data_IF_858060600273
#
_entry.id   IF_858060600273
#
_cell.length_a   1.000
_cell.length_b   1.000
_cell.length_c   1.000
_cell.angle_alpha   90.00
_cell.angle_beta   90.00
_cell.angle_gamma   90.00
#
_symmetry.space_group_name_H-M   'P 1'
#
loop_
_entity.id
_entity.type
_entity.pdbx_description
1 polymer ?
#
# COMPACT_ATOMS: atom_id res chain seq x y z
N UNK A 1 -22.83 6.89 5.59
CA UNK A 1 -24.26 5.77 5.76
C UNK A 1 -23.98 5.59 7.64
N UNK A 2 -22.26 5.02 7.78
CA UNK A 2 -22.66 4.59 9.16
C UNK A 2 -22.29 5.61 10.31
N UNK A 3 -22.08 7.38 9.52
CA UNK A 3 -21.91 8.06 10.79
C UNK A 3 -23.09 7.99 11.32
N UNK A 4 -24.71 7.75 11.31
CA UNK A 4 -25.91 7.84 11.41
C UNK A 4 -26.15 6.22 12.51
N UNK A 5 -25.34 5.67 12.87
CA UNK A 5 -25.38 4.48 13.73
C UNK A 5 -24.95 5.20 15.13
N UNK A 6 -24.06 5.90 14.82
CA UNK A 6 -23.89 6.55 16.77
C UNK A 6 -22.33 6.97 16.51
N UNK A 7 -21.78 7.52 17.60
CA UNK A 7 -20.34 8.24 17.91
C UNK A 7 -19.48 6.79 18.56
N UNK A 8 -20.27 6.12 19.23
CA UNK A 8 -19.31 4.14 19.67
C UNK A 8 -19.27 3.45 19.00
N UNK A 9 -20.56 3.22 17.75
CA UNK A 9 -20.08 2.51 16.33
C UNK A 9 -19.27 2.76 15.61
N UNK A 10 -19.20 4.04 15.33
CA UNK A 10 -18.04 4.85 14.23
C UNK A 10 -15.99 4.44 15.18
N UNK A 11 -16.46 4.87 16.60
CA UNK A 11 -15.03 4.45 17.32
C UNK A 11 -14.85 3.12 16.93
N UNK A 12 -15.67 1.90 17.33
CA UNK A 12 -14.83 0.60 17.32
C UNK A 12 -14.70 0.60 15.41
N UNK A 13 -15.72 0.70 14.66
CA UNK A 13 -15.12 0.18 13.59
C UNK A 13 -13.77 1.13 12.66
N UNK A 14 -13.46 2.29 13.45
CA UNK A 14 -12.54 2.79 13.24
C UNK A 14 -11.29 1.67 14.03
N UNK A 15 -11.06 1.47 14.98
CA UNK A 15 -10.24 0.37 16.04
C UNK A 15 -10.33 -0.47 14.87
N UNK A 16 -11.87 -0.97 14.52
CA UNK A 16 -11.63 -2.54 13.76
C UNK A 16 -10.43 -2.07 11.79
N UNK A 17 -10.72 -1.14 11.71
CA UNK A 17 -10.41 -0.58 10.51
C UNK A 17 -8.70 -0.90 10.61
N UNK A 18 -8.21 -0.06 11.67
CA UNK A 18 -7.01 -0.22 12.03
C UNK A 18 -6.27 -1.65 12.26
N UNK A 19 -6.96 -2.50 13.16
CA UNK A 19 -6.31 -3.70 13.31
C UNK A 19 -6.64 -4.24 11.85
N UNK A 20 -7.16 -4.45 10.53
CA UNK A 20 -7.32 -4.93 8.94
C UNK A 20 -6.34 -4.19 8.44
N UNK A 21 -5.81 -2.87 8.28
CA UNK A 21 -4.57 -2.54 8.28
C UNK A 21 -3.29 -3.01 8.62
N UNK A 22 -3.31 -3.53 9.86
CA UNK A 22 -2.05 -4.32 10.31
C UNK A 22 -2.15 -5.46 9.32
N UNK A 23 -3.10 -6.42 9.17
CA UNK A 23 -3.32 -7.53 8.72
C UNK A 23 -2.96 -7.57 7.09
N UNK A 24 -3.34 -6.40 6.23
CA UNK A 24 -2.89 -6.20 5.22
C UNK A 24 -1.44 -6.23 5.13
N UNK A 25 -0.82 -5.77 5.40
CA UNK A 25 0.77 -5.70 5.23
C UNK A 25 1.16 -7.39 4.95
N UNK A 26 0.68 -8.20 5.75
CA UNK A 26 0.61 -9.86 5.51
C UNK A 26 0.51 -10.20 4.29
N UNK A 27 -0.77 -9.38 3.61
CA UNK A 27 -1.17 -9.47 2.33
C UNK A 27 -0.58 -8.88 1.02
N UNK A 28 0.08 -7.85 1.70
CA UNK A 28 1.29 -7.15 0.86
C UNK A 28 2.28 -8.10 0.29
N UNK A 29 3.01 -8.51 1.48
CA UNK A 29 4.10 -9.56 0.89
C UNK A 29 3.75 -10.61 -0.32
N UNK A 30 2.74 -11.31 0.03
CA UNK A 30 2.63 -12.65 -0.74
C UNK A 30 2.21 -11.82 -2.09
N UNK A 31 2.04 -10.96 -2.25
CA UNK A 31 1.30 -10.02 -3.49
C UNK A 31 2.51 -9.57 -4.45
N UNK A 32 3.32 -8.89 -3.48
CA UNK A 32 4.15 -8.37 -4.16
C UNK A 32 5.42 -9.13 -4.63
N UNK A 33 5.29 -10.26 -3.79
CA UNK A 33 6.17 -11.72 -4.60
C UNK A 33 6.05 -12.49 -5.89
N UNK A 34 4.31 -12.58 -5.71
CA UNK A 34 3.58 -12.63 -6.71
C UNK A 34 3.79 -12.34 -7.82
N UNK A 35 3.55 -11.09 -7.75
CA UNK A 35 3.99 -9.56 -9.04
C UNK A 35 4.90 -10.51 -9.99
N UNK A 36 6.03 -9.85 -8.64
CA UNK A 36 7.34 -10.09 -9.48
C UNK A 36 7.74 -11.66 -10.38
N UNK A 37 7.12 -12.95 -9.24
CA UNK A 37 7.78 -14.12 -10.35
C UNK A 37 6.88 -13.87 -11.29
N UNK A 38 5.62 -14.13 -11.10
CA UNK A 38 4.99 -14.21 -12.48
C UNK A 38 4.73 -13.40 -13.87
N UNK A 39 5.37 -11.80 -13.39
CA UNK A 39 6.19 -10.92 -14.44
C UNK A 39 6.98 -11.58 -14.95
N UNK A 40 7.90 -12.13 -14.27
CA UNK A 40 9.49 -12.77 -14.61
C UNK A 40 8.89 -14.26 -15.58
N UNK A 41 8.32 -14.91 -14.96
CA UNK A 41 7.97 -15.93 -15.43
C UNK A 41 6.84 -15.64 -17.01
N UNK A 42 6.25 -14.97 -17.36
CA UNK A 42 5.30 -14.18 -18.70
C UNK A 42 6.73 -13.68 -19.32
N UNK A 43 7.53 -12.75 -18.87
CA UNK A 43 8.89 -12.07 -19.53
C UNK A 43 9.54 -13.30 -20.27
N UNK A 44 9.74 -14.42 -19.70
CA UNK A 44 10.34 -15.89 -20.25
C UNK A 44 9.16 -17.04 -21.33
N UNK A 45 7.97 -16.01 -21.30
CA UNK A 45 7.08 -17.03 -21.88
C UNK A 45 6.88 -18.25 -20.98
N UNK A 46 7.33 -18.11 -20.06
CA UNK A 46 6.48 -20.01 -19.18
C UNK A 46 5.45 -19.87 -18.58
N UNK A 47 4.44 -20.33 -19.09
CA UNK A 47 2.55 -19.97 -18.59
C UNK A 47 2.85 -21.04 -17.71
N UNK A 48 3.26 -22.36 -17.71
CA UNK A 48 3.30 -23.61 -16.57
C UNK A 48 4.04 -22.78 -15.59
N UNK A 49 5.09 -22.38 -15.31
CA UNK A 49 5.96 -20.99 -14.33
C UNK A 49 4.41 -20.16 -13.70
N UNK A 50 4.29 -19.39 -14.55
CA UNK A 50 3.20 -18.54 -13.93
C UNK A 50 2.26 -19.63 -13.50
N UNK A 51 1.89 -20.43 -13.94
CA UNK A 51 0.82 -20.66 -13.47
C UNK A 51 0.95 -21.78 -11.88
N UNK A 52 2.05 -22.19 -12.04
CA UNK A 52 2.72 -22.90 -10.83
C UNK A 52 2.38 -21.52 -9.70
N UNK A 53 3.51 -20.57 -10.07
CA UNK A 53 3.49 -19.72 -9.14
C UNK A 53 2.05 -19.10 -8.57
N UNK A 54 0.85 -18.71 -9.15
CA UNK A 54 -0.04 -18.23 -9.37
C UNK A 54 -0.99 -19.41 -7.89
N UNK A 55 -0.57 -20.53 -8.24
CA UNK A 55 -1.02 -21.91 -7.40
C UNK A 55 -0.30 -21.49 -6.06
N UNK A 56 0.77 -21.77 -5.78
CA UNK A 56 1.65 -21.20 -4.44
C UNK A 56 0.84 -20.42 -3.73
N UNK A 57 0.62 -19.06 -4.58
CA UNK A 57 0.47 -17.56 -3.77
C UNK A 57 -0.85 -17.75 -3.83
N UNK A 58 -1.89 -18.15 -4.18
CA UNK A 58 -3.13 -18.81 -3.98
C UNK A 58 -3.56 -19.70 -2.66
N UNK A 59 -2.47 -20.49 -2.44
CA UNK A 59 -2.61 -21.61 -1.60
C UNK A 59 -2.06 -20.57 0.17
N UNK A 60 -0.72 -20.16 -0.33
CA UNK A 60 0.11 -19.07 0.79
C UNK A 60 -1.10 -18.43 1.38
N UNK A 61 -1.92 -17.64 0.19
CA UNK A 61 -2.58 -16.47 0.85
C UNK A 61 -4.11 -17.39 1.46
N UNK A 62 -4.98 -18.53 1.16
CA UNK A 62 -5.59 -19.09 1.53
C UNK A 62 -4.99 -19.51 3.24
N UNK A 63 -3.49 -20.43 2.91
CA UNK A 63 -3.17 -20.71 4.52
C UNK A 63 -3.33 -19.61 5.71
N UNK A 64 -2.56 -18.28 4.58
CA UNK A 64 -1.97 -17.65 6.30
C UNK A 64 -3.12 -16.92 6.35
N UNK A 65 -3.95 -16.00 5.66
CA UNK A 65 -5.39 -15.57 6.09
C UNK A 65 -6.05 -16.34 6.93
N UNK A 66 -6.19 -17.08 6.22
CA UNK A 66 -7.13 -18.43 7.63
C UNK A 66 -7.07 -18.89 8.72
N UNK A 67 -5.62 -18.72 8.65
CA UNK A 67 -4.81 -19.56 10.12
C UNK A 67 -4.61 -17.68 10.71
N UNK A 68 -3.89 -16.74 10.44
CA UNK A 68 -4.59 -15.16 11.04
C UNK A 68 -6.06 -14.90 11.13
N UNK A 69 -6.87 -15.01 10.43
CA UNK A 69 -8.01 -14.66 10.57
C UNK A 69 -8.91 -15.74 11.43
N UNK A 70 -8.87 -16.60 11.61
CA UNK A 70 -9.40 -17.73 12.90
C UNK A 70 -8.40 -17.72 14.11
N UNK A 71 -7.36 -17.00 13.73
CA UNK A 71 -6.83 -16.52 15.63
C UNK A 71 -7.60 -15.38 15.63
N UNK A 72 -7.45 -14.56 14.47
CA UNK A 72 -8.13 -13.14 15.20
C UNK A 72 -9.56 -13.01 15.20
N UNK A 73 -10.24 -13.79 14.70
CA UNK A 73 -11.51 -13.67 15.44
C UNK A 73 -11.75 -13.99 17.01
N UNK A 74 -10.62 -15.08 17.51
CA UNK A 74 -10.67 -15.27 19.01
C UNK A 74 -10.39 -14.47 19.57
N UNK A 75 -9.14 -13.31 18.99
CA UNK A 75 -8.21 -12.07 20.02
C UNK A 75 -9.04 -11.31 19.50
N UNK A 76 -10.18 -11.05 18.67
CA UNK A 76 -11.25 -9.67 18.24
C UNK A 76 -11.37 -8.84 19.86
N UNK A 77 -11.61 -9.11 20.70
CA UNK A 77 -12.22 -8.42 21.80
C UNK A 77 -10.90 -8.25 22.47
N UNK A 78 -9.72 -8.93 22.59
CA UNK A 78 -8.57 -8.43 23.25
C UNK A 78 -8.15 -7.56 22.10
N UNK A 79 -7.74 -7.84 20.94
CA UNK A 79 -6.99 -6.65 19.98
C UNK A 79 -8.08 -4.95 19.87
N UNK A 80 -8.94 -5.51 20.58
CA UNK A 80 -9.74 -3.81 20.39
C UNK A 80 -9.91 -3.41 21.92
N UNK A 81 -9.78 -3.92 22.75
CA UNK A 81 -9.57 -3.77 24.17
C UNK A 81 -8.04 -3.07 24.31
N UNK A 82 -7.16 -3.80 24.11
CA UNK A 82 -5.79 -3.11 23.20
C UNK A 82 -5.63 -1.83 22.85
N UNK A 83 -6.63 -1.84 22.16
CA UNK A 83 -6.56 -0.35 21.29
C UNK A 83 -7.27 0.97 22.14
N UNK A 84 -8.07 0.40 23.27
CA UNK A 84 -8.42 1.51 24.30
C UNK A 84 -10.39 1.07 24.16
N UNK A 85 -10.73 0.35 23.17
CA UNK A 85 -11.97 -0.28 23.00
C UNK A 85 -13.00 -0.28 24.29
N UNK A 86 -13.77 0.18 24.76
CA UNK A 86 -14.84 -0.32 25.74
C UNK A 86 -16.45 -0.08 25.74
N UNK A 87 -16.84 -0.81 26.74
CA UNK A 87 -18.44 -0.63 26.62
C UNK A 87 -18.93 -1.23 25.13
N UNK A 88 -19.68 -0.17 24.61
CA UNK A 88 -21.00 -0.58 23.15
C UNK A 88 -19.99 -0.64 22.67
N UNK A 89 -18.37 0.58 21.83
CA UNK A 89 -17.06 0.47 20.80
C UNK A 89 -17.22 -0.86 21.31
N UNK A 90 -16.74 -1.31 21.95
CA UNK A 90 -15.90 -2.62 22.31
C UNK A 90 -16.86 -3.52 20.96
N UNK A 91 -17.98 -3.76 21.64
CA UNK A 91 -18.98 -4.81 21.10
C UNK A 91 -18.99 -4.47 20.06
N UNK A 92 -19.35 -3.27 19.30
CA UNK A 92 -19.86 -3.27 17.86
C UNK A 92 -18.55 -3.45 17.06
N UNK A 93 -17.55 -2.34 17.89
CA UNK A 93 -15.79 -2.92 17.10
C UNK A 93 -15.51 -4.67 17.07
N UNK A 94 -15.70 -4.99 17.73
CA UNK A 94 -16.04 -6.69 18.00
C UNK A 94 -16.49 -7.20 17.03
N UNK A 95 -17.74 -7.52 16.88
CA UNK A 95 -18.74 -7.53 15.66
C UNK A 95 -18.48 -7.23 14.42
N UNK A 96 -17.99 -6.00 13.86
CA UNK A 96 -17.56 -5.59 12.92
C UNK A 96 -15.75 -6.72 12.68
N UNK A 97 -15.10 -6.52 13.27
CA UNK A 97 -14.02 -6.85 13.39
C UNK A 97 -13.91 -8.34 12.87
N UNK A 98 -14.74 -9.33 13.59
CA UNK A 98 -15.03 -10.77 13.40
C UNK A 98 -15.76 -10.64 11.70
N UNK A 99 -16.41 -10.11 11.88
CA UNK A 99 -16.95 -10.55 10.13
C UNK A 99 -15.75 -10.55 9.13
N UNK A 100 -15.16 -9.31 9.56
CA UNK A 100 -14.10 -8.53 8.48
C UNK A 100 -12.97 -9.55 8.47
N UNK A 101 -12.83 -10.19 9.48
CA UNK A 101 -11.87 -11.65 9.44
C UNK A 101 -12.08 -12.77 8.64
N UNK A 102 -13.34 -13.12 9.22
CA UNK A 102 -13.96 -14.47 7.81
C UNK A 102 -13.85 -13.97 6.49
N UNK A 103 -13.69 -12.47 5.94
CA UNK A 103 -13.41 -12.08 4.44
C UNK A 103 -12.01 -11.88 4.61
N UNK A 104 -11.04 -12.40 5.18
CA UNK A 104 -9.73 -12.13 5.23
C UNK A 104 -8.84 -12.77 4.13
N UNK A 105 -9.15 -14.31 4.09
CA UNK A 105 -9.05 -14.82 3.07
C UNK A 105 -9.56 -14.49 1.51
N UNK A 106 -10.76 -13.72 1.19
CA UNK A 106 -11.28 -13.72 0.41
C UNK A 106 -10.32 -12.19 -0.17
N UNK A 107 -10.08 -11.19 1.05
CA UNK A 107 -9.59 -9.87 0.26
C UNK A 107 -7.80 -10.56 -0.23
N UNK A 108 -7.26 -11.65 0.64
CA UNK A 108 -5.79 -11.97 0.01
C UNK A 108 -5.90 -12.44 -1.07
N UNK A 109 -6.68 -13.11 -1.29
CA UNK A 109 -7.05 -13.72 -2.71
C UNK A 109 -7.49 -13.06 -3.86
N UNK A 110 -8.16 -11.64 -3.68
CA UNK A 110 -8.91 -11.09 -4.39
C UNK A 110 -7.30 -10.06 -4.84
N UNK A 111 -6.62 -9.44 -3.98
CA UNK A 111 -5.17 -8.50 -4.00
C UNK A 111 -4.67 -9.98 -4.80
N UNK A 112 -4.15 -11.30 -4.65
CA UNK A 112 -3.21 -12.37 -5.01
C UNK A 112 -3.69 -11.79 -6.42
N UNK A 113 -5.04 -12.55 -6.91
CA UNK A 113 -5.31 -12.79 -8.21
C UNK A 113 -4.84 -11.10 -9.30
N UNK A 114 -5.63 -10.18 -8.81
CA UNK A 114 -5.31 -8.70 -9.53
C UNK A 114 -4.05 -8.22 -9.06
N UNK A 115 -2.68 -8.83 -8.56
CA UNK A 115 -1.30 -8.63 -9.12
C UNK A 115 -0.95 -9.87 -9.62
N UNK A 116 -1.51 -10.77 -9.77
CA UNK A 116 -1.27 -12.01 -11.23
C UNK A 116 -1.10 -11.48 -12.31
N UNK A 117 -2.18 -10.78 -12.42
CA UNK A 117 -3.01 -9.80 -14.28
C UNK A 117 -1.78 -8.89 -14.12
N UNK A 118 -1.89 -7.48 -12.87
CA UNK A 118 -1.10 -6.80 -13.62
C UNK A 118 0.86 -7.24 -14.12
N UNK A 119 0.79 -8.14 -12.96
CA UNK A 119 2.32 -8.68 -13.38
C UNK A 119 2.44 -9.36 -14.86
N UNK A 120 1.27 -9.74 -15.95
CA UNK A 120 1.43 -9.98 -16.80
C UNK A 120 1.15 -9.16 -17.74
N UNK A 121 0.78 -7.71 -17.27
CA UNK A 121 0.51 -6.68 -17.75
C UNK A 121 -0.76 -6.30 -18.15
N UNK A 122 -1.60 -6.65 -17.82
CA UNK A 122 -2.96 -6.74 -17.82
C UNK A 122 -3.64 -5.62 -16.65
N UNK A 123 -3.62 -4.90 -16.53
CA UNK A 123 -4.00 -3.18 -15.40
C UNK A 123 -5.39 -2.80 -15.26
N UNK A 124 -5.92 -3.04 -16.83
CA UNK A 124 -7.31 -2.70 -16.75
C UNK A 124 -8.55 -3.64 -16.10
N UNK A 125 -8.46 -5.04 -16.56
CA UNK A 125 -9.20 -6.12 -15.75
C UNK A 125 -9.05 -5.60 -14.09
N UNK A 126 -7.88 -5.61 -13.38
CA UNK A 126 -8.19 -4.84 -12.09
C UNK A 126 -9.04 -3.92 -11.46
N UNK A 127 -8.28 -3.01 -12.33
CA UNK A 127 -9.28 -1.44 -12.49
C UNK A 127 -10.65 -1.63 -12.55
N UNK A 128 -11.14 -2.55 -13.48
CA UNK A 128 -13.05 -2.94 -13.70
C UNK A 128 -13.40 -3.17 -12.51
N UNK A 129 -12.21 -4.53 -11.94
CA UNK A 129 -13.27 -5.18 -11.11
C UNK A 129 -12.82 -4.77 -9.99
N UNK A 130 -12.06 -4.02 -9.38
CA UNK A 130 -12.33 -2.78 -8.10
C UNK A 130 -13.04 -1.65 -8.33
N UNK A 131 -13.29 -1.11 -9.40
CA UNK A 131 -14.88 -0.71 -9.59
C UNK A 131 -16.12 -1.00 -9.33
N UNK A 132 -15.87 -1.70 -9.79
CA UNK A 132 -17.54 -3.28 -9.35
C UNK A 132 -17.52 -3.65 -8.21
N UNK A 133 -16.63 -3.74 -7.55
CA UNK A 133 -16.18 -4.00 -6.01
C UNK A 133 -16.91 -2.83 -5.46
N UNK A 134 -16.29 -1.78 -5.64
CA UNK A 134 -16.75 -0.81 -5.11
C UNK A 134 -18.32 -0.25 -5.16
N UNK A 135 -18.89 -0.52 -6.34
CA UNK A 135 -19.88 -0.19 -6.54
C UNK A 135 -21.22 -1.43 -5.98
N UNK A 136 -20.64 -2.56 -5.44
CA UNK A 136 -21.51 -3.34 -5.52
C UNK A 136 -21.71 -3.45 -3.92
N UNK A 137 -20.34 -2.85 -2.73
CA UNK A 137 -19.86 -2.57 -2.26
C UNK A 137 -20.80 -1.51 -1.59
N UNK A 138 -21.06 -0.04 -1.98
CA UNK A 138 -21.94 0.96 -1.56
C UNK A 138 -23.41 0.35 -2.04
N UNK A 139 -23.59 -0.33 -3.01
CA UNK A 139 -25.30 -0.77 -2.68
C UNK A 139 -25.45 -1.70 -2.05
N UNK A 140 -24.39 -2.70 -1.92
CA UNK A 140 -24.69 -3.46 -0.47
C UNK A 140 -24.88 -2.98 0.62
N UNK A 141 -24.28 -1.93 1.32
CA UNK A 141 -23.82 -1.38 2.25
C UNK A 141 -25.13 -0.91 2.52
N UNK A 142 -25.76 -0.11 1.64
CA UNK A 142 -27.06 1.26 1.59
C UNK A 142 -28.17 -0.14 1.85
N UNK A 143 -28.13 -1.48 0.95
CA UNK A 143 -29.01 -2.27 1.19
C UNK A 143 -29.35 -3.51 3.28
N UNK A 144 -27.96 -3.51 3.01
CA UNK A 144 -27.39 -4.39 4.19
C UNK A 144 -28.05 -3.61 5.58
N UNK A 145 -27.20 -2.54 5.72
CA UNK A 145 -27.50 -1.65 6.43
C UNK A 145 -28.60 -1.27 7.08
N UNK A 146 -29.98 -0.57 5.72
CA UNK A 146 -30.75 -0.20 6.45
C UNK A 146 -31.97 -0.94 6.35
N UNK A 147 -31.88 -1.79 5.51
CA UNK A 147 -32.77 -2.56 4.84
C UNK A 147 -34.13 -2.96 4.94
N UNK A 148 -34.36 -2.29 3.30
CA UNK A 148 -35.28 -1.36 2.96
C UNK A 148 -36.11 -2.73 1.93
N UNK A 149 -37.20 -2.83 2.13
CA UNK A 149 -37.74 -4.21 2.14
C UNK A 149 -37.78 -5.51 2.48
N UNK A 150 -37.51 -6.61 1.67
CA UNK A 150 -37.52 -8.00 2.98
C UNK A 150 -36.06 -8.26 3.05
N UNK A 151 -35.40 -7.41 3.12
CA UNK A 151 -33.66 -7.53 3.33
C UNK A 151 -33.80 -6.87 4.92
N UNK A 152 -33.67 -7.78 5.79
CA UNK A 152 -32.64 -7.27 7.40
C UNK A 152 -31.89 -6.18 7.55
N UNK A 153 -32.80 -5.79 8.75
CA UNK A 153 -31.75 -3.69 9.01
C UNK A 153 -30.32 -4.46 9.55
N UNK A 154 -29.33 -5.14 9.12
CA UNK A 154 -27.92 -5.75 10.24
C UNK A 154 -27.12 -4.77 10.01
N UNK A 155 -27.38 -3.55 9.96
CA UNK A 155 -26.73 -2.38 10.49
C UNK A 155 -24.87 -2.20 9.94
N UNK A 156 -24.21 -2.31 11.51
CA UNK A 156 -23.10 -2.59 10.73
C UNK A 156 -22.06 -3.48 10.34
N UNK A 157 -23.24 -5.04 11.06
CA UNK A 157 -22.60 -6.51 10.30
C UNK A 157 -23.08 -6.21 8.93
N UNK A 158 -24.03 -5.70 8.63
CA UNK A 158 -24.74 -5.56 6.98
C UNK A 158 -23.45 -5.02 6.01
N UNK A 159 -22.59 -3.91 6.96
CA UNK A 159 -22.01 -2.94 6.23
C UNK A 159 -20.47 -3.97 6.27
N UNK A 160 -20.30 -4.68 6.90
CA UNK A 160 -19.06 -5.68 6.97
C UNK A 160 -19.55 -6.84 6.06
N UNK A 161 -20.62 -7.77 5.86
CA UNK A 161 -21.48 -8.41 4.83
C UNK A 161 -21.18 -8.21 3.41
N UNK A 162 -21.20 -6.92 3.49
CA UNK A 162 -21.22 -5.85 1.73
C UNK A 162 -19.92 -6.33 1.27
N UNK A 163 -19.49 -5.87 2.06
CA UNK A 163 -17.72 -6.20 1.93
C UNK A 163 -17.05 -7.19 1.41
N UNK A 164 -17.34 -8.14 2.32
CA UNK A 164 -17.26 -9.50 1.61
C UNK A 164 -17.66 -10.00 1.10
N UNK A 165 -19.29 -10.03 0.79
CA UNK A 165 -20.05 -10.32 -0.41
C UNK A 165 -19.67 -10.03 -2.00
N UNK A 166 -19.28 -8.25 -2.26
CA UNK A 166 -18.80 -7.47 -2.91
C UNK A 166 -16.86 -8.11 -3.40
N UNK A 167 -16.37 -8.54 -2.03
CA UNK A 167 -14.99 -9.06 -3.04
C UNK A 167 -15.20 -10.84 -3.54
N UNK A 168 -16.02 -11.05 -2.51
CA UNK A 168 -16.34 -12.69 -3.67
C UNK A 168 -16.35 -12.43 -5.09
N UNK A 169 -17.49 -11.57 -5.04
CA UNK A 169 -18.07 -11.73 -6.59
C UNK A 169 -16.29 -10.75 -7.17
N UNK A 170 -15.44 -10.11 -6.97
CA UNK A 170 -14.51 -9.50 -7.50
C UNK A 170 -13.53 -11.02 -7.64
N UNK A 171 -13.37 -11.66 -6.83
CA UNK A 171 -12.86 -13.05 -6.51
C UNK A 171 -13.28 -13.57 -7.68
N UNK A 172 -14.21 -13.84 -7.83
CA UNK A 172 -14.81 -14.58 -8.92
C UNK A 172 -15.04 -13.96 -10.34
N UNK A 173 -14.97 -13.26 -10.63
CA UNK A 173 -14.48 -12.34 -11.89
C UNK A 173 -13.33 -12.42 -12.38
N UNK A 174 -11.94 -11.84 -11.07
CA UNK A 174 -10.54 -12.31 -11.57
C UNK A 174 -10.03 -13.35 -11.76
N UNK A 175 -10.84 -14.47 -11.40
CA UNK A 175 -10.90 -16.09 -11.76
C UNK A 175 -11.56 -16.72 -12.77
N UNK A 176 -12.64 -16.30 -13.46
CA UNK A 176 -12.84 -16.17 -14.50
C UNK A 176 -12.16 -15.69 -15.44
N UNK A 177 -11.48 -14.57 -15.35
CA UNK A 177 -10.53 -13.73 -16.95
C UNK A 177 -9.56 -14.23 -16.52
N UNK A 178 -8.86 -15.02 -15.59
CA UNK A 178 -7.36 -15.73 -15.73
C UNK A 178 -7.54 -17.09 -16.40
N UNK A 179 -8.82 -17.33 -15.81
CA UNK A 179 -8.96 -19.30 -16.50
C UNK A 179 -9.58 -19.40 -18.11
N UNK A 180 -9.96 -17.47 -18.67
CA UNK A 180 -10.57 -17.34 -19.92
C UNK A 180 -9.26 -17.12 -20.72
N UNK A 181 -7.85 -17.31 -20.41
CA UNK A 181 -6.77 -16.48 -21.50
C UNK A 181 -6.85 -15.18 -21.94
N UNK A 182 -7.73 -14.32 -22.17
CA UNK A 182 -7.84 -13.38 -22.35
C UNK A 182 -6.88 -12.34 -22.02
N UNK A 183 -6.73 -12.39 -20.81
CA UNK A 183 -6.20 -11.07 -20.17
C UNK A 183 -4.23 -11.39 -20.24
N UNK A 184 -4.14 -12.38 -21.58
CA UNK A 184 -2.40 -12.34 -21.37
C UNK A 184 -1.55 -13.56 -20.42
N UNK A 185 -2.30 -13.83 -19.38
CA UNK A 185 -1.82 -15.09 -18.55
C UNK A 185 -2.80 -16.44 -19.06
N UNK A 186 -2.03 -17.27 -19.27
CA UNK A 186 -2.25 -18.66 -19.81
C UNK A 186 -2.42 -19.92 -18.73
N UNK A 187 -3.20 -20.05 -18.04
CA UNK A 187 -3.93 -20.87 -16.86
C UNK A 187 -3.57 -21.95 -17.33
N UNK A 188 -3.00 -23.16 -16.77
CA UNK A 188 -2.37 -24.38 -17.21
C UNK A 188 -2.75 -25.07 -15.64
N UNK A 189 -3.81 -25.96 -15.62
CA UNK A 189 -3.57 -27.20 -14.89
C UNK A 189 -2.49 -27.71 -14.13
N UNK A 190 -2.22 -28.11 -12.67
CA UNK A 190 -1.19 -28.99 -12.62
C UNK A 190 -1.54 -29.46 -10.73
N UNK A 191 -0.31 -30.03 -9.93
CA UNK A 191 -0.55 -29.60 -8.49
C UNK A 191 -0.97 -28.93 -8.16
N UNK A 192 -1.62 -28.87 -6.20
CA UNK A 192 -1.63 -27.74 -5.55
C UNK A 192 -0.90 -28.70 -4.39
N UNK A 193 -0.10 -29.07 -4.58
CA UNK A 193 0.79 -29.81 -3.67
C UNK A 193 2.29 -28.57 -3.48
N UNK A 194 2.10 -28.37 -1.62
CA UNK A 194 2.77 -27.53 -1.65
C UNK A 194 4.33 -27.44 -1.80
N UNK A 195 4.84 -26.56 -2.55
CA UNK A 195 6.71 -26.53 -3.03
C UNK A 195 7.18 -25.72 -2.24
N UNK A 196 7.72 -26.01 -1.37
CA UNK A 196 8.56 -25.10 -0.68
C UNK A 196 9.60 -24.44 -1.53
N UNK A 197 10.09 -24.78 -2.45
CA UNK A 197 10.95 -23.81 -3.06
C UNK A 197 10.12 -22.60 -3.83
N UNK A 198 8.98 -22.53 -4.44
CA UNK A 198 8.34 -21.45 -4.73
C UNK A 198 8.30 -20.51 -3.92
N UNK A 199 7.35 -21.51 -2.74
CA UNK A 199 6.98 -21.06 -1.64
C UNK A 199 8.10 -19.96 -1.00
N UNK A 200 9.08 -20.14 -0.66
CA UNK A 200 10.47 -19.77 -0.38
C UNK A 200 10.58 -18.33 -1.29
N UNK A 201 10.37 -18.62 -2.39
CA UNK A 201 10.94 -17.47 -3.51
C UNK A 201 9.90 -16.29 -3.06
N UNK A 202 8.72 -16.81 -3.42
CA UNK A 202 7.51 -15.75 -2.84
C UNK A 202 7.79 -14.96 -1.60
N UNK A 203 8.02 -15.41 -0.70
CA UNK A 203 8.65 -15.06 0.56
C UNK A 203 10.22 -14.42 0.57
N UNK A 204 10.89 -14.51 -0.11
CA UNK A 204 11.99 -13.68 -0.21
C UNK A 204 12.00 -12.37 -0.84
N UNK A 205 10.89 -12.92 -1.75
CA UNK A 205 10.64 -10.87 -2.51
C UNK A 205 9.79 -10.30 -1.19
N UNK A 206 8.85 -10.73 -1.09
CA UNK A 206 7.27 -10.57 -0.66
C UNK A 206 7.35 -10.04 0.80
N UNK A 207 8.31 -11.22 2.00
CA UNK A 207 8.80 -10.06 3.50
C UNK A 207 9.30 -9.05 3.22
N UNK A 208 10.46 -8.85 2.33
CA UNK A 208 11.12 -7.33 2.72
C UNK A 208 10.08 -6.38 1.96
N UNK A 209 9.32 -6.30 1.12
CA UNK A 209 8.19 -5.76 0.98
C UNK A 209 7.49 -5.57 1.76
N UNK A 210 6.94 -6.24 2.26
CA UNK A 210 5.94 -5.95 3.45
C UNK A 210 6.56 -5.36 5.02
N UNK A 211 8.10 -5.65 4.88
CA UNK A 211 8.90 -5.05 5.95
C UNK A 211 8.99 -3.45 5.91
N UNK A 212 9.14 -2.98 4.35
CA UNK A 212 9.57 -1.47 4.03
C UNK A 212 8.28 -0.96 4.22
N UNK A 213 7.04 -1.69 3.86
CA UNK A 213 6.03 -0.92 4.58
C UNK A 213 5.56 -0.24 5.83
N UNK A 214 6.37 -1.68 6.61
CA UNK A 214 5.90 -1.19 7.71
C UNK A 214 6.90 0.12 8.65
N UNK A 215 8.33 -0.24 8.20
CA UNK A 215 9.27 0.65 8.22
C UNK A 215 8.84 2.12 8.01
N UNK A 216 8.60 1.93 7.08
CA UNK A 216 7.97 3.08 6.09
C UNK A 216 6.83 4.23 7.47
N UNK A 217 6.00 3.07 7.58
CA UNK A 217 4.92 3.72 7.82
C UNK A 217 5.06 4.08 9.71
N UNK A 218 5.83 3.20 10.38
CA UNK A 218 6.53 3.38 11.33
C UNK A 218 7.23 4.60 11.83
N UNK A 219 8.31 4.55 10.79
CA UNK A 219 9.14 6.22 10.64
C UNK A 219 8.28 7.23 10.62
N UNK A 220 7.16 7.64 9.71
CA UNK A 220 6.21 8.29 9.56
C UNK A 220 5.35 8.68 10.42
N UNK A 221 4.81 7.74 11.79
CA UNK A 221 4.26 8.00 12.68
C UNK A 221 5.45 8.42 13.84
N UNK A 222 6.39 8.38 13.77
CA UNK A 222 7.94 8.55 14.53
C UNK A 222 7.79 10.26 14.11
N UNK A 223 8.24 10.90 12.92
CA UNK A 223 7.82 11.78 12.36
C UNK A 223 6.97 12.86 13.18
N UNK A 224 5.39 12.54 13.18
CA UNK A 224 4.56 12.90 13.76
C UNK A 224 4.94 13.48 14.87
N UNK A 225 5.04 12.38 15.57
CA UNK A 225 5.62 12.21 17.09
C UNK A 225 6.45 13.43 17.41
N UNK A 226 7.60 13.71 16.47
CA UNK A 226 8.53 14.35 16.54
C UNK A 226 8.39 15.65 16.46
N UNK A 227 7.27 15.88 15.24
CA UNK A 227 6.40 17.83 14.96
C UNK A 227 5.81 17.63 16.21
N UNK A 228 5.06 17.56 17.01
CA UNK A 228 4.46 17.57 18.11
C UNK A 228 5.29 17.80 19.23
N UNK A 229 6.76 17.72 19.29
CA UNK A 229 7.04 18.08 20.18
C UNK A 229 8.11 19.30 19.57
N UNK A 230 8.02 19.72 18.74
CA UNK A 230 9.23 20.76 18.04
C UNK A 230 8.25 22.35 18.48
N UNK A 231 7.70 22.43 19.99
CA UNK A 231 7.08 23.77 20.73
C UNK A 231 5.75 24.41 19.71
N UNK A 232 5.91 24.07 18.60
CA UNK A 232 4.91 24.84 17.68
C UNK A 232 3.67 24.57 17.74
N UNK A 233 2.63 23.45 18.92
CA UNK A 233 1.76 23.24 19.74
C UNK A 233 0.82 22.34 18.83
N UNK A 234 -0.10 22.14 18.39
CA UNK A 234 -1.42 21.83 17.93
C UNK A 234 -1.24 22.22 16.33
N UNK A 235 -1.11 23.37 16.21
CA UNK A 235 -1.46 23.71 14.31
C UNK A 235 -0.02 23.70 13.47
N UNK A 236 1.08 22.90 14.27
CA UNK A 236 1.92 22.59 13.70
C UNK A 236 1.83 20.83 13.22
N UNK A 237 1.23 20.21 13.87
CA UNK A 237 0.82 18.60 14.01
C UNK A 237 -0.66 18.96 12.91
N UNK A 238 -1.52 20.04 12.91
CA UNK A 238 -2.32 19.84 12.15
C UNK A 238 -2.07 20.24 10.70
N UNK A 239 -1.07 21.50 10.32
CA UNK A 239 -0.60 21.67 9.31
C UNK A 239 0.39 20.14 8.89
N UNK A 240 0.93 19.31 8.95
CA UNK A 240 1.50 18.37 8.85
C UNK A 240 0.20 16.91 8.52
N UNK A 241 -0.88 16.92 8.86
CA UNK A 241 -1.94 16.08 9.03
C UNK A 241 -2.67 16.51 7.64
N UNK A 242 -2.99 17.94 7.17
CA UNK A 242 -3.24 18.46 6.49
C UNK A 242 -2.25 17.99 4.91
N UNK A 243 -0.90 18.39 4.85
CA UNK A 243 0.10 18.06 4.51
C UNK A 243 0.28 16.35 3.55
N UNK A 244 0.12 15.18 4.68
CA UNK A 244 0.16 14.42 4.77
C UNK A 244 -1.34 13.91 3.82
N UNK A 245 -2.47 14.77 3.40
CA UNK A 245 -3.64 14.11 3.09
C UNK A 245 -3.25 14.57 1.90
N UNK A 246 -2.72 15.90 1.54
CA UNK A 246 -2.24 16.32 -0.26
C UNK A 246 -1.23 15.20 -0.79
N UNK A 247 -0.14 14.67 0.58
CA UNK A 247 0.57 13.93 -0.20
C UNK A 247 0.25 12.50 -0.40
N UNK A 248 -1.41 12.23 -0.39
CA UNK A 248 -1.98 11.34 -0.33
C UNK A 248 -1.90 11.04 -2.00
N UNK A 249 -2.46 11.84 -2.76
CA UNK A 249 -2.33 11.50 -4.28
C UNK A 249 -0.99 11.45 -4.57
N UNK A 250 -0.19 12.03 -4.57
CA UNK A 250 1.41 12.06 -5.23
C UNK A 250 1.70 10.67 -4.87
N UNK A 251 1.27 9.99 -3.80
CA UNK A 251 1.86 8.86 -2.97
C UNK A 251 0.96 7.63 -3.85
N UNK A 252 -0.13 7.88 -4.63
CA UNK A 252 -1.12 6.71 -5.28
C UNK A 252 -0.54 6.84 -6.35
N UNK A 253 0.08 8.15 -7.38
CA UNK A 253 0.44 7.90 -8.48
C UNK A 253 1.98 7.32 -8.72
N UNK A 254 2.53 7.71 -7.47
CA UNK A 254 4.10 7.19 -7.54
C UNK A 254 3.70 5.29 -7.17
N UNK A 255 2.85 4.72 -6.16
CA UNK A 255 2.26 3.36 -6.54
C UNK A 255 2.16 2.67 -7.80
N UNK A 256 0.92 3.85 -8.68
CA UNK A 256 0.88 3.03 -9.88
C UNK A 256 1.82 2.79 -10.68
N UNK A 257 2.74 3.74 -10.77
CA UNK A 257 3.92 3.85 -11.72
C UNK A 257 5.02 2.21 -11.11
N UNK A 258 5.12 2.46 -9.84
CA UNK A 258 5.89 1.65 -8.97
C UNK A 258 5.64 0.50 -9.32
N UNK A 259 4.30 0.32 -9.70
CA UNK A 259 3.60 -1.49 -10.17
C UNK A 259 4.13 -1.33 -11.55
N UNK A 260 3.78 -0.42 -12.18
CA UNK A 260 3.95 -0.83 -13.78
C UNK A 260 5.59 -0.98 -13.53
N UNK A 261 6.52 -0.18 -13.01
CA UNK A 261 8.19 -0.81 -12.88
C UNK A 261 8.72 -2.20 -12.95
N UNK A 262 7.77 -2.49 -11.74
CA UNK A 262 7.52 -3.57 -11.05
C UNK A 262 7.50 -4.84 -12.08
N UNK A 263 5.98 -4.64 -12.91
CA UNK A 263 5.54 -5.52 -13.94
C UNK A 263 6.76 -5.53 -15.47
N UNK A 264 6.68 -4.30 -16.03
CA UNK A 264 7.75 -3.88 -16.98
C UNK A 264 9.10 -4.66 -16.81
N UNK A 265 10.07 -4.21 -15.83
CA UNK A 265 10.94 -5.13 -15.58
C UNK A 265 11.10 -6.41 -15.13
N UNK A 266 10.63 -6.55 -14.62
CA UNK A 266 10.37 -8.06 -14.17
C UNK A 266 10.15 -8.26 -15.81
N UNK A 267 9.14 -8.52 -16.76
CA UNK A 267 9.10 -9.09 -17.90
C UNK A 267 10.40 -9.43 -18.66
N UNK A 268 11.05 -7.95 -18.96
CA UNK A 268 12.29 -7.87 -19.43
C UNK A 268 13.02 -8.73 -18.92
N UNK A 269 13.33 -8.82 -17.61
CA UNK A 269 14.63 -9.48 -16.87
C UNK A 269 14.05 -11.07 -17.22
N UNK A 270 13.07 -11.46 -17.06
CA UNK A 270 11.96 -12.93 -17.56
C UNK A 270 12.65 -13.01 -19.22
N UNK A 271 12.37 -12.23 -20.08
CA UNK A 271 13.06 -12.57 -20.98
C UNK A 271 14.45 -12.95 -21.81
N UNK A 272 15.64 -12.56 -20.58
CA UNK A 272 16.51 -12.42 -20.57
C UNK A 272 17.17 -10.75 -21.59
N UNK A 273 16.22 -10.03 -21.32
CA UNK A 273 16.82 -8.20 -21.59
C UNK A 273 16.86 -7.48 -20.95
N UNK A 274 18.02 -7.77 -20.00
CA UNK A 274 18.57 -7.19 -18.76
C UNK A 274 18.61 -5.47 -19.10
N UNK A 275 19.20 -5.11 -20.57
CA UNK A 275 19.66 -4.02 -20.64
C UNK A 275 17.93 -3.41 -21.09
N UNK A 276 17.27 -3.69 -21.98
CA UNK A 276 15.67 -3.64 -21.96
C UNK A 276 15.60 -3.15 -20.73
N UNK A 277 15.16 -4.13 -19.63
CA UNK A 277 14.88 -4.00 -18.20
C UNK A 277 14.96 -2.68 -17.92
N UNK A 278 16.29 -2.51 -18.04
CA UNK A 278 16.91 -1.37 -17.24
C UNK A 278 16.26 -0.27 -17.79
N UNK A 279 15.98 0.13 -19.37
CA UNK A 279 15.45 1.15 -20.02
C UNK A 279 14.10 1.76 -19.39
N UNK A 280 13.49 0.27 -19.42
CA UNK A 280 12.00 0.79 -19.45
C UNK A 280 12.12 1.14 -17.29
N UNK A 281 12.56 0.40 -16.95
CA UNK A 281 12.47 1.28 -15.29
C UNK A 281 13.04 2.83 -15.25
N UNK A 282 14.00 3.42 -15.82
CA UNK A 282 14.92 4.64 -16.46
C UNK A 282 13.19 5.38 -17.33
N UNK A 283 12.75 4.70 -17.79
CA UNK A 283 11.24 5.02 -18.69
C UNK A 283 10.74 5.92 -17.78
N UNK A 284 9.85 4.57 -16.51
CA UNK A 284 9.25 4.72 -15.91
C UNK A 284 9.38 5.77 -14.51
N UNK A 285 10.85 5.82 -14.36
CA UNK A 285 11.19 6.74 -13.08
C UNK A 285 11.01 8.38 -13.72
N UNK A 286 11.18 8.60 -15.09
CA UNK A 286 11.57 9.81 -16.09
C UNK A 286 9.85 9.73 -15.79
N UNK A 287 9.03 9.43 -16.34
CA UNK A 287 7.29 9.67 -16.26
C UNK A 287 6.88 9.89 -14.77
N UNK A 288 7.84 9.57 -13.27
CA UNK A 288 7.07 9.41 -12.22
C UNK A 288 8.02 10.68 -11.72
N UNK A 289 9.05 11.27 -12.14
CA UNK A 289 9.61 12.75 -12.22
C UNK A 289 8.95 13.72 -12.69
N UNK A 290 8.76 13.51 -13.97
CA UNK A 290 7.75 14.66 -14.70
C UNK A 290 5.92 14.52 -14.21
N UNK A 291 5.76 13.48 -13.55
CA UNK A 291 4.13 14.11 -13.02
C UNK A 291 4.39 14.46 -12.04
N UNK A 292 5.16 14.04 -10.95
CA UNK A 292 5.41 14.59 -9.33
C UNK A 292 6.15 15.86 -9.26
N UNK A 293 6.84 15.99 -10.93
CA UNK A 293 7.45 17.49 -10.64
C UNK A 293 6.20 18.57 -11.12
N UNK A 294 5.15 17.72 -12.32
CA UNK A 294 4.13 18.77 -12.55
C UNK A 294 3.34 19.25 -11.24
N UNK A 295 2.94 18.15 -11.07
CA UNK A 295 2.33 18.26 -9.55
C UNK A 295 2.64 18.82 -8.01
N UNK A 296 4.06 18.55 -8.08
CA UNK A 296 4.82 19.78 -6.77
C UNK A 296 4.93 21.26 -7.34
N UNK A 297 5.06 21.45 -8.60
CA UNK A 297 4.99 22.39 -9.07
C UNK A 297 3.36 23.46 -8.80
N UNK A 298 3.05 22.37 -9.42
CA UNK A 298 1.28 23.11 -9.07
C UNK A 298 1.20 23.98 -7.33
N UNK A 299 1.50 22.68 -6.90
CA UNK A 299 1.22 22.55 -5.15
C UNK A 299 2.17 23.48 -4.70
N UNK A 300 3.31 23.86 -5.11
CA UNK A 300 4.11 24.44 -4.45
C UNK A 300 4.13 26.59 -5.01
N UNK A 301 3.45 26.35 -6.63
CA UNK A 301 2.98 27.68 -6.20
C UNK A 301 1.74 27.96 -5.95
N UNK A 302 0.38 26.83 -5.44
CA UNK A 302 -0.65 27.37 -5.22
C UNK A 302 -0.82 27.03 -3.46
N UNK A 303 0.37 27.05 -2.64
CA UNK A 303 0.30 26.54 -1.72
C UNK A 303 -0.12 27.48 -0.86
N UNK A 304 -0.20 28.34 -0.68
CA UNK A 304 -1.01 29.48 -0.07
C UNK A 304 -2.80 29.57 0.37
N UNK A 305 -2.91 29.21 -1.55
CA UNK A 305 -4.11 29.31 -1.65
C UNK A 305 -5.20 28.00 -1.11
N UNK A 306 -4.52 26.97 -1.55
CA UNK A 306 -4.74 25.30 -1.15
C UNK A 306 -4.42 24.99 0.80
N UNK A 307 -3.53 26.11 1.00
CA UNK A 307 -3.20 26.17 2.80
C UNK A 307 -4.64 26.59 3.42
N UNK A 308 -4.84 27.76 2.77
CA UNK A 308 -6.24 28.68 3.16
C UNK A 308 -7.98 27.69 3.09
N UNK A 309 -7.69 27.07 2.24
CA UNK A 309 -9.02 25.98 2.15
C UNK A 309 -9.36 25.13 3.14
N UNK A 310 -8.05 24.47 3.58
CA UNK A 310 -8.21 23.61 4.73
C UNK A 310 -8.19 24.27 6.10
N UNK A 311 -7.92 25.71 6.47
CA UNK A 311 -7.71 25.87 7.61
C UNK A 311 -7.75 27.45 7.42
N UNK A 312 -9.04 28.09 8.30
CA UNK A 312 -9.22 29.11 8.75
C UNK A 312 -8.51 29.83 9.84
N UNK A 313 -7.94 28.74 10.72
CA UNK A 313 -6.51 29.47 11.72
C UNK A 313 -5.52 29.89 10.41
N UNK A 314 -4.82 31.72 10.87
CA UNK A 314 -3.83 32.06 10.40
C UNK A 314 -2.68 31.40 10.33
N UNK A 315 -2.41 30.88 11.88
CA UNK A 315 -1.03 30.47 12.22
C UNK A 315 -1.38 28.83 11.59
N UNK A 316 -2.44 27.99 11.86
CA UNK A 316 -2.16 26.59 10.55
C UNK A 316 -2.12 26.89 9.48
N UNK A 317 -2.64 27.65 8.52
CA UNK A 317 -2.73 28.03 7.48
C UNK A 317 -1.24 27.88 6.61
N UNK A 318 -0.59 29.49 7.22
CA UNK A 318 0.85 29.43 7.23
C UNK A 318 1.52 28.21 7.53
N UNK A 319 1.70 27.71 8.44
CA UNK A 319 2.56 26.45 8.66
C UNK A 319 2.09 25.22 7.78
N UNK A 320 1.34 25.00 7.03
CA UNK A 320 0.69 24.29 5.84
C UNK A 320 1.18 24.87 4.61
N UNK A 321 1.05 25.92 4.33
CA UNK A 321 1.67 26.71 3.20
C UNK A 321 3.28 26.21 3.01
N UNK A 322 4.01 26.50 4.05
CA UNK A 322 5.40 26.22 4.40
C UNK A 322 5.61 24.50 4.35
N UNK A 323 5.14 24.28 4.86
CA UNK A 323 5.17 22.47 4.65
C UNK A 323 5.06 22.02 3.02
N UNK A 324 4.22 22.50 2.16
CA UNK A 324 3.74 22.18 1.11
C UNK A 324 4.66 22.47 0.21
N UNK A 325 5.24 23.78 0.34
CA UNK A 325 6.47 23.92 -0.44
C UNK A 325 7.51 23.69 -0.44
N UNK A 326 7.63 23.26 1.16
CA UNK A 326 8.84 21.83 1.37
C UNK A 326 8.83 21.15 0.68
N UNK A 327 7.80 20.03 1.07
CA UNK A 327 8.08 18.83 0.55
C UNK A 327 7.62 18.70 -1.01
N UNK A 328 7.19 19.88 -1.59
CA UNK A 328 6.31 20.09 -3.34
C UNK A 328 7.62 19.55 -3.70
N UNK A 329 8.76 20.48 -3.63
CA UNK A 329 10.03 20.63 -4.06
C UNK A 329 11.03 19.21 -4.09
N UNK A 330 10.42 18.20 -3.13
CA UNK A 330 11.33 17.31 -3.08
C UNK A 330 10.37 15.90 -3.53
N UNK A 331 8.99 16.13 -4.07
CA UNK A 331 8.09 15.53 -4.70
C UNK A 331 8.87 14.78 -6.01
N UNK A 332 9.48 14.83 -6.90
CA UNK A 332 10.26 14.46 -7.73
C UNK A 332 11.14 13.45 -7.27
N UNK A 333 11.73 14.01 -6.28
CA UNK A 333 12.95 12.76 -5.60
C UNK A 333 11.99 11.46 -5.18
N UNK A 334 11.12 12.09 -4.21
CA UNK A 334 10.19 10.81 -4.20
C UNK A 334 9.54 10.18 -5.00
N UNK A 335 9.53 10.42 -6.38
CA UNK A 335 8.73 10.11 -7.17
C UNK A 335 10.47 8.83 -8.04
N UNK A 336 11.41 9.10 -8.02
CA UNK A 336 12.30 8.35 -8.32
C UNK A 336 12.39 6.87 -7.40
N UNK A 337 12.37 7.52 -6.43
CA UNK A 337 12.98 6.79 -4.80
C UNK A 337 11.87 5.40 -5.53
N UNK A 338 10.49 5.86 -4.97
CA UNK A 338 9.19 5.07 -5.02
C UNK A 338 9.26 4.02 -6.15
N UNK A 339 9.74 4.99 -7.52
CA UNK A 339 9.48 4.02 -8.70
C UNK A 339 10.79 3.06 -8.75
N UNK A 340 12.26 3.69 -8.80
CA UNK A 340 13.00 2.84 -8.42
C UNK A 340 13.46 1.44 -7.62
N UNK A 341 12.46 1.63 -6.62
CA UNK A 341 12.07 0.19 -5.72
C UNK A 341 11.24 -0.39 -6.75
N UNK A 342 10.28 0.12 -6.77
CA UNK A 342 9.50 -1.06 -8.03
C UNK A 342 9.70 -1.42 -8.75
N UNK A 343 10.63 -0.93 -9.55
CA UNK A 343 11.99 -1.35 -10.99
C UNK A 343 12.87 -3.04 -10.11
N UNK A 344 13.56 -2.51 -8.89
CA UNK A 344 14.02 -3.69 -8.25
C UNK A 344 13.47 -4.21 -7.84
N UNK A 345 12.02 -4.39 -7.26
CA UNK A 345 11.22 -5.63 -7.44
C UNK A 345 11.09 -6.38 -7.86
N UNK A 346 10.62 -5.57 -9.07
CA UNK A 346 10.48 -6.57 -10.76
C UNK A 346 11.96 -7.45 -10.78
N UNK A 347 13.14 -6.95 -10.66
CA UNK A 347 14.31 -7.49 -10.70
C UNK A 347 14.73 -8.72 -9.91
N UNK A 348 13.91 -8.52 -8.92
CA UNK A 348 14.10 -9.52 -7.80
C UNK A 348 14.62 -8.87 -6.59
N UNK A 349 15.51 -7.54 -6.33
CA UNK A 349 15.90 -6.82 -5.41
C UNK A 349 14.72 -6.41 -4.81
N UNK A 350 14.56 -7.10 -4.18
CA UNK A 350 13.78 -6.74 -2.37
C UNK A 350 14.09 -5.84 -1.23
N UNK A 351 15.47 -6.63 -0.78
CA UNK A 351 15.90 -6.08 0.48
C UNK A 351 16.62 -5.07 0.56
N UNK A 352 16.65 -4.62 -0.77
CA UNK A 352 17.70 -3.32 -0.92
C UNK A 352 16.80 -2.25 -0.86
N UNK A 353 15.41 -1.69 -0.82
CA UNK A 353 14.74 -1.05 -0.91
C UNK A 353 13.90 -1.11 0.76
N UNK A 354 13.80 -2.27 0.87
CA UNK A 354 13.71 -2.51 2.56
C UNK A 354 15.12 -2.18 3.37
N UNK A 355 16.22 -1.99 3.03
CA UNK A 355 17.03 -1.49 3.88
C UNK A 355 17.49 0.15 3.73
N UNK A 356 17.27 0.44 2.39
CA UNK A 356 16.92 1.79 2.23
C UNK A 356 15.90 2.90 3.09
N UNK A 357 14.87 1.50 3.20
CA UNK A 357 13.99 2.72 3.68
C UNK A 357 14.35 2.48 5.14
N UNK A 358 14.50 1.55 5.98
CA UNK A 358 15.36 1.63 7.18
C UNK A 358 15.78 1.95 7.84
N UNK A 359 16.93 2.16 7.04
CA UNK A 359 18.34 3.43 7.06
C UNK A 359 18.06 4.94 6.82
N UNK A 360 17.23 5.27 5.96
CA UNK A 360 16.72 6.54 5.60
C UNK A 360 15.16 6.74 6.67
N UNK A 361 14.35 5.92 6.90
CA UNK A 361 13.47 6.61 7.98
C UNK A 361 13.88 6.53 9.48
N UNK A 362 14.29 5.82 9.65
CA UNK A 362 14.93 5.19 11.13
C UNK A 362 16.24 5.98 11.63
N UNK A 363 17.33 5.87 10.79
CA UNK A 363 18.69 6.18 11.53
C UNK A 363 18.85 7.56 10.69
N UNK A 364 18.19 7.93 9.53
CA UNK A 364 18.62 9.83 9.51
C UNK A 364 17.40 10.34 9.25
N UNK A 365 16.22 9.90 9.19
CA UNK A 365 15.21 10.84 9.40
C UNK A 365 14.99 11.34 10.84
N UNK A 366 14.01 10.48 11.78
CA UNK A 366 13.80 10.31 12.78
C UNK A 366 14.71 10.96 13.22
N UNK A 367 16.31 10.69 13.77
CA UNK A 367 16.93 11.48 14.42
C UNK A 367 17.32 12.95 14.23
N UNK A 368 17.45 12.98 13.02
CA UNK A 368 18.06 14.37 12.67
C UNK A 368 16.49 15.40 12.73
N UNK A 369 15.30 14.77 12.27
CA UNK A 369 14.06 15.74 12.50
C UNK A 369 13.84 16.04 14.17
N UNK A 370 14.77 15.39 15.33
CA UNK A 370 14.49 15.28 16.24
C UNK A 370 16.09 16.64 17.08
N UNK A 371 17.03 16.17 16.73
CA UNK A 371 18.06 16.80 16.64
C UNK A 371 17.50 18.59 16.21
N UNK A 372 17.46 18.60 14.77
CA UNK A 372 17.33 20.07 14.53
C UNK A 372 15.87 20.59 14.89
N UNK A 373 14.71 19.84 14.69
CA UNK A 373 13.40 20.65 15.38
C UNK A 373 13.05 20.27 16.78
N UNK A 374 13.91 19.94 17.42
CA UNK A 374 13.41 19.78 19.34
C UNK A 374 15.26 20.06 19.68
N UNK A 375 15.26 19.68 19.48
CA UNK A 375 16.71 19.87 20.29
C UNK A 375 17.89 21.18 19.99
N UNK A 376 17.72 21.75 18.80
CA UNK A 376 18.19 22.97 18.37
C UNK A 376 16.80 23.84 18.47
N UNK A 377 16.14 23.45 18.25
CA UNK A 377 14.72 24.63 18.66
C UNK A 377 14.63 24.77 16.97
N UNK A 378 14.78 24.77 16.24
CA UNK A 378 14.65 25.11 14.57
C UNK A 378 12.93 24.94 14.31
N UNK A 379 12.05 24.30 15.26
CA UNK A 379 10.83 23.99 14.83
C UNK A 379 10.37 23.01 14.25
N UNK A 380 8.90 23.29 13.11
CA UNK A 380 8.26 21.82 12.72
C UNK A 380 9.10 22.26 11.03
N UNK A 381 9.46 23.38 10.43
CA UNK A 381 9.96 23.50 9.12
C UNK A 381 11.32 22.75 8.82
N UNK A 382 12.37 22.77 10.29
CA UNK A 382 13.04 21.60 10.44
C UNK A 382 13.09 20.57 9.83
N UNK A 383 11.62 19.63 10.98
CA UNK A 383 11.60 18.38 10.67
C UNK A 383 10.85 18.06 9.13
N UNK A 384 10.28 18.93 8.42
CA UNK A 384 9.53 18.92 7.73
C UNK A 384 10.63 18.98 6.45
N UNK A 385 12.18 20.11 6.11
CA UNK A 385 13.49 20.13 5.73
C UNK A 385 14.20 18.34 5.72
N UNK A 386 13.92 18.20 6.87
CA UNK A 386 14.66 16.87 7.03
C UNK A 386 13.92 15.45 6.09
N UNK A 387 12.89 15.61 6.06
CA UNK A 387 11.47 14.97 5.58
C UNK A 387 12.00 14.94 3.98
N UNK A 388 12.08 15.94 3.88
CA UNK A 388 12.76 15.92 1.82
C UNK A 388 13.85 15.67 1.69
N UNK A 389 15.13 15.84 2.65
CA UNK A 389 15.97 15.41 2.49
C UNK A 389 16.19 13.95 2.50
N UNK A 390 15.24 13.31 3.27
CA UNK A 390 15.41 11.80 3.32
C UNK A 390 14.86 11.53 1.90
N UNK A 391 13.65 12.12 0.73
CA UNK A 391 13.31 11.60 -0.32
C UNK A 391 14.47 11.32 -1.08
N UNK A 392 15.31 12.56 -0.79
CA UNK A 392 16.51 12.84 -1.59
C UNK A 392 17.89 11.65 -1.84
N UNK A 393 17.92 11.17 -0.25
CA UNK A 393 18.79 10.36 0.25
C UNK A 393 18.57 9.08 -0.04
N UNK A 394 17.60 8.64 -0.26
CA UNK A 394 16.35 7.42 -0.52
C UNK A 394 16.29 7.63 -2.20
N UNK A 395 16.27 8.73 -2.68
CA UNK A 395 16.16 8.36 -4.61
C UNK A 395 17.57 7.95 -4.87
N UNK A 396 18.21 8.99 -3.98
CA UNK A 396 19.81 8.52 -4.36
C UNK A 396 20.46 7.23 -4.20
N UNK A 397 20.43 6.90 -2.78
CA UNK A 397 20.65 5.42 -2.63
C UNK A 397 19.94 4.28 -3.53
N UNK A 398 18.54 4.61 -4.20
CA UNK A 398 17.92 3.70 -5.02
C UNK A 398 18.21 3.50 -6.37
N UNK A 399 18.61 5.16 -6.87
CA UNK A 399 18.98 5.27 -8.57
C UNK A 399 20.76 4.57 -8.20
N UNK A 400 21.58 4.83 -7.44
CA UNK A 400 23.05 3.97 -7.14
C UNK A 400 22.80 2.60 -7.23
N UNK A 401 21.73 1.90 -6.44
CA UNK A 401 21.37 0.71 -6.52
C UNK A 401 20.99 -0.19 -8.21
N UNK A 402 20.41 0.65 -8.43
CA UNK A 402 19.43 0.30 -9.68
C UNK A 402 20.72 0.86 -11.18
N UNK A 403 21.42 1.89 -11.12
CA UNK A 403 22.51 1.73 -11.78
C UNK A 403 23.95 0.94 -12.01
N UNK A 404 24.14 0.59 -10.25
CA UNK A 404 24.87 -0.36 -10.35
C UNK A 404 24.85 -1.71 -11.16
N UNK A 405 23.18 -2.36 -11.25
CA UNK A 405 23.28 -3.30 -12.24
C UNK A 405 23.10 -4.65 -11.32
N UNK A 406 23.67 -4.66 -10.25
CA UNK A 406 23.60 -5.85 -9.34
C UNK A 406 22.28 -6.75 -9.49
N UNK A 407 20.90 -5.89 -9.32
CA UNK A 407 19.80 -6.73 -9.65
C UNK A 407 19.15 -7.40 -10.64
N UNK A 408 20.37 -7.24 -11.61
CA UNK A 408 20.51 -8.01 -13.24
C UNK A 408 20.76 -9.15 -13.23
N UNK A 409 21.48 -9.70 -12.25
CA UNK A 409 21.75 -11.18 -11.84
C UNK A 409 20.86 -12.19 -11.01
N UNK A 410 20.00 -11.59 -10.32
CA UNK A 410 19.55 -12.08 -8.91
C UNK A 410 18.30 -13.47 -10.10
N UNK A 411 18.93 -14.84 -9.73
CA UNK A 411 18.38 -16.32 -9.81
C UNK A 411 17.05 -15.97 -9.34
N UNK A 412 16.03 -16.14 -9.57
CA UNK A 412 14.89 -16.15 -8.66
C UNK A 412 14.05 -17.71 -8.82
#
# INVERSE_FOLDING_TARGET
>A
MLSRLGAETLAGLGMANQVMMILMTLVLGITTGTMALVSRARGACDAAAASHVLRQSLLLALLLSSVVGLAGIALAPWLLSALGAEGAAAQAGTLYLRILLIGLAGVAMDFTLANTLRGVGDSVTPLRTNAAVVVLNIGGTALLVFGPGPFPALGIAGAAAASIGARAVGVAWLWTRLRGGRSGFQWQPGSWSPDRTTIRRILDIGVPGALESIVRTGSSVALMGVVARTGAGTAAIAAHTIGLQMEMFSRLATIGLGTAATSLVGQRVGAGEPRAAERMGWLACAMGVALLGGLGLVTFLLAGPLSNIFSDDPATARLTADYLRTISLAQPLYAMGMVAAGALRGGGDTRFPMWAAAVGGWLFMVPAAWLLGVHLGWGPRAVWLVQALNYAVFAALLTWRFRAGGWKGIRL
#
